data_IF_927224369103
#
_entry.id   IF_927224369103
#
_cell.length_a   1.000
_cell.length_b   1.000
_cell.length_c   1.000
_cell.angle_alpha   90.00
_cell.angle_beta   90.00
_cell.angle_gamma   90.00
#
_symmetry.space_group_name_H-M   'P 1'
#
loop_
_entity.id
_entity.type
_entity.pdbx_description
1 polymer ?
#
# COMPACT_ATOMS: atom_id res chain seq x y z
N UNK A 1 -5.30 -5.46 23.76
CA UNK A 1 -5.72 -4.50 23.03
C UNK A 1 -5.92 -4.98 21.46
N UNK A 2 -6.42 -6.05 21.08
CA UNK A 2 -6.08 -7.07 20.07
C UNK A 2 -7.25 -6.52 18.86
N UNK A 3 -7.33 -5.56 18.24
CA UNK A 3 -7.65 -5.09 17.09
C UNK A 3 -7.11 -5.96 15.38
N UNK A 4 -7.15 -7.22 15.58
CA UNK A 4 -7.06 -7.85 14.26
C UNK A 4 -7.98 -7.24 13.59
N UNK A 5 -7.95 -6.12 13.11
CA UNK A 5 -8.44 -5.69 11.67
C UNK A 5 -8.12 -6.24 10.91
N UNK A 6 -8.87 -7.42 10.42
CA UNK A 6 -8.93 -7.91 8.45
C UNK A 6 -7.99 -6.97 7.81
N UNK A 7 -8.31 -6.05 7.65
CA UNK A 7 -7.12 -4.92 7.21
C UNK A 7 -5.73 -5.01 7.23
N UNK A 8 -4.95 -4.75 6.00
CA UNK A 8 -3.90 -5.15 6.17
C UNK A 8 -3.39 -3.79 7.02
N UNK A 9 -2.07 -3.50 7.76
CA UNK A 9 -1.51 -2.58 8.50
C UNK A 9 -1.22 -1.24 7.86
N UNK A 10 -1.68 -0.17 8.06
CA UNK A 10 -1.40 1.35 7.23
C UNK A 10 -0.19 1.39 6.96
N UNK A 11 0.55 1.08 7.49
CA UNK A 11 2.34 1.16 7.82
C UNK A 11 2.38 0.25 6.81
N UNK A 12 2.17 -0.71 6.88
CA UNK A 12 2.58 -1.74 5.04
C UNK A 12 1.84 -0.98 4.17
N UNK A 13 0.95 -0.52 3.85
CA UNK A 13 0.12 0.38 2.51
C UNK A 13 1.42 1.36 2.82
N UNK A 14 1.41 1.86 2.92
CA UNK A 14 2.46 3.50 3.10
C UNK A 14 3.46 2.70 2.77
N UNK A 15 4.23 1.32 2.91
CA UNK A 15 5.84 1.32 2.93
C UNK A 15 5.93 0.53 1.24
N UNK A 16 4.49 0.14 0.96
CA UNK A 16 4.65 -0.56 -0.26
C UNK A 16 4.05 0.54 -1.93
N UNK A 17 3.03 1.45 -0.90
CA UNK A 17 2.98 2.78 -2.00
C UNK A 17 4.13 3.29 -2.16
N UNK A 18 5.32 3.48 -0.86
CA UNK A 18 6.62 4.10 -0.73
C UNK A 18 7.33 3.62 -2.44
N UNK A 19 7.66 2.20 -2.09
CA UNK A 19 8.26 1.33 -3.28
C UNK A 19 8.19 1.30 -4.33
N UNK A 20 6.36 1.78 -4.47
CA UNK A 20 5.86 1.66 -6.00
C UNK A 20 6.24 2.87 -6.83
N UNK A 21 6.07 3.51 -5.73
CA UNK A 21 6.58 5.58 -6.00
C UNK A 21 7.94 5.62 -6.52
N UNK A 22 9.20 5.02 -5.68
CA UNK A 22 10.62 4.63 -6.23
C UNK A 22 10.66 4.11 -7.16
N UNK A 23 9.86 2.76 -7.90
CA UNK A 23 10.06 2.05 -9.09
C UNK A 23 9.34 2.76 -10.00
N UNK A 24 8.07 3.70 -9.56
CA UNK A 24 7.65 4.34 -10.93
C UNK A 24 8.31 5.97 -10.90
N UNK A 25 9.76 6.31 -10.35
CA UNK A 25 10.60 7.25 -11.05
C UNK A 25 9.78 8.34 -10.58
N UNK A 26 8.85 8.72 -9.43
CA UNK A 26 8.84 10.02 -8.57
C UNK A 26 7.65 10.31 -9.39
N UNK A 27 7.33 9.44 -9.96
CA UNK A 27 5.65 10.39 -10.66
C UNK A 27 4.99 11.28 -9.77
N UNK A 28 4.80 12.49 -9.69
CA UNK A 28 3.75 13.40 -9.26
C UNK A 28 2.66 13.30 -9.49
N UNK A 29 1.68 13.08 -8.95
CA UNK A 29 0.04 13.19 -8.66
C UNK A 29 -0.12 11.67 -8.99
N UNK A 30 0.44 10.95 -9.08
CA UNK A 30 -0.18 9.65 -8.78
C UNK A 30 -0.10 8.66 -7.37
N UNK A 31 -0.49 9.73 -6.76
CA UNK A 31 0.68 9.01 -5.15
C UNK A 31 -0.80 8.68 -4.38
N UNK A 32 -2.09 8.80 -4.89
CA UNK A 32 -3.68 7.83 -4.96
C UNK A 32 -3.26 6.64 -5.64
N UNK A 33 -3.03 6.75 -6.39
CA UNK A 33 -2.81 5.33 -7.57
C UNK A 33 -2.15 4.46 -6.99
N UNK A 34 -0.94 4.74 -6.37
CA UNK A 34 -0.24 3.90 -5.49
C UNK A 34 -0.52 4.20 -4.63
N UNK A 35 -1.14 4.14 -3.58
CA UNK A 35 -1.92 4.08 -2.25
C UNK A 35 -2.52 2.36 -2.41
N UNK A 36 -3.64 2.89 -3.65
CA UNK A 36 -4.52 1.83 -4.07
C UNK A 36 -3.98 0.65 -4.32
N UNK A 37 -2.58 0.46 -5.35
CA UNK A 37 -2.20 -0.68 -5.75
C UNK A 37 -1.96 -1.00 -4.66
N UNK A 38 -1.09 -0.68 -3.70
CA UNK A 38 -0.51 -1.00 -2.58
C UNK A 38 -1.09 -2.11 -1.71
N UNK A 39 -2.81 -1.39 -0.97
CA UNK A 39 -2.99 -1.91 -0.36
C UNK A 39 -4.31 -2.92 -1.37
N UNK A 40 -4.65 -3.17 -2.74
CA UNK A 40 -4.96 -4.14 -3.57
C UNK A 40 -3.98 -5.35 -3.02
N UNK A 41 -2.39 -5.13 -3.34
CA UNK A 41 -1.32 -6.23 -3.46
C UNK A 41 -1.20 -6.99 -1.86
N UNK A 42 -1.26 -6.23 -0.97
CA UNK A 42 -1.73 -6.54 0.55
C UNK A 42 -3.02 -7.39 1.15
N UNK A 43 -4.09 -6.87 0.45
CA UNK A 43 -5.33 -7.49 0.53
C UNK A 43 -5.15 -8.69 -0.34
N UNK A 44 -4.42 -8.94 -1.69
CA UNK A 44 -4.43 -10.13 -2.33
C UNK A 44 -3.71 -11.00 -2.34
N UNK A 45 -1.81 -10.62 -1.39
CA UNK A 45 -1.33 -11.38 -0.98
C UNK A 45 -1.58 -12.05 0.45
N UNK A 46 -2.82 -11.80 1.25
CA UNK A 46 -3.39 -12.55 2.46
C UNK A 46 -4.09 -13.82 1.95
N UNK A 47 -4.74 -13.69 0.78
CA UNK A 47 -5.56 -14.61 0.48
C UNK A 47 -4.93 -15.93 0.07
#
# INVERSE_FOLDING_TARGET
MNFISNRPDENKIRLKAYEIWQQTGYSDGKSIEHWLQAEKELIESKI
#
